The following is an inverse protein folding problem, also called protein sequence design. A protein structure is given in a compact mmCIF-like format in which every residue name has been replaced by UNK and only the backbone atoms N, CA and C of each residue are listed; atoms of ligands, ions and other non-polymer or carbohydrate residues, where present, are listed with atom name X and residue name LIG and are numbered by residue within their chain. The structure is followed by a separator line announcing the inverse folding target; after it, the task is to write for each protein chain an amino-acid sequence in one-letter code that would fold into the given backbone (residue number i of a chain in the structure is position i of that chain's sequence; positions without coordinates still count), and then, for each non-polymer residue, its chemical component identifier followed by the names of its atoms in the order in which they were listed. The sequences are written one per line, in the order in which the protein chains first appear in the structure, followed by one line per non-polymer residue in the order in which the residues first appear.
data_IF_403709120525
#
_entry.id   IF_403709120525
#
_cell.length_a   1.000
_cell.length_b   1.000
_cell.length_c   1.000
_cell.angle_alpha   90.00
_cell.angle_beta   90.00
_cell.angle_gamma   90.00
#
_symmetry.space_group_name_H-M   'P 1'
#
loop_
_entity.id
_entity.type
_entity.pdbx_description
1 polymer ?
#
# COMPACT_ATOMS: atom_id res chain seq x y z
N UNK A 1 0.01 7.40 -2.88
CA UNK A 1 0.64 5.95 -2.97
C UNK A 1 -0.88 4.50 -2.20
N UNK A 2 -0.63 3.68 -2.56
CA UNK A 2 -1.60 2.32 -2.00
C UNK A 2 -0.78 1.87 -1.54
N UNK A 3 -1.04 1.15 -0.47
CA UNK A 3 -0.22 -0.28 0.39
C UNK A 3 -1.36 -1.71 -0.28
N UNK A 4 -0.90 -2.35 -1.16
CA UNK A 4 -1.48 -3.42 -1.81
C UNK A 4 -1.53 -4.85 -0.70
N UNK A 5 -0.59 -5.10 0.03
CA UNK A 5 -0.33 -6.24 0.76
C UNK A 5 0.08 -5.94 2.02
N UNK A 6 -0.04 -6.23 2.92
CA UNK A 6 0.72 -6.29 4.38
C UNK A 6 0.92 -7.81 4.36
N UNK A 7 2.08 -7.88 4.67
CA UNK A 7 2.13 -9.98 5.30
C UNK A 7 2.93 -10.19 6.48
N UNK A 8 1.92 -10.77 6.96
CA UNK A 8 2.07 -10.53 8.46
C UNK A 8 3.19 -11.80 8.87
N UNK A 9 3.94 -12.12 9.98
CA UNK A 9 5.19 -13.03 10.12
C UNK A 9 6.30 -12.51 11.52
N UNK A 10 5.55 -11.80 12.67
CA UNK A 10 6.60 -11.25 13.47
C UNK A 10 7.78 -10.61 13.11
N UNK A 11 8.92 -10.77 12.74
CA UNK A 11 10.59 -9.86 12.36
C UNK A 11 10.57 -9.71 11.15
N UNK A 12 9.31 -10.93 9.92
CA UNK A 12 9.25 -10.94 8.93
C UNK A 12 7.78 -10.40 7.98
N UNK A 13 7.59 -9.08 9.04
CA UNK A 13 6.18 -8.56 8.38
C UNK A 13 7.14 -7.73 7.83
N UNK A 14 5.86 -7.61 6.46
CA UNK A 14 6.48 -6.77 5.58
C UNK A 14 5.20 -5.91 4.88
N UNK A 15 5.40 -5.41 3.83
CA UNK A 15 4.55 -3.92 3.37
C UNK A 15 4.79 -3.90 1.70
N UNK A 16 4.01 -4.27 1.00
CA UNK A 16 4.06 -3.51 -0.29
C UNK A 16 3.28 -2.09 -1.06
N UNK A 17 3.83 -1.19 -0.96
CA UNK A 17 3.54 -0.08 -1.48
C UNK A 17 3.48 -0.24 -3.19
N UNK A 18 2.34 0.43 -3.64
CA UNK A 18 2.18 0.95 -4.81
C UNK A 18 1.91 2.25 -5.13
N UNK A 19 3.11 2.75 -6.39
CA UNK A 19 2.70 4.23 -6.76
C UNK A 19 3.06 3.69 -8.46
N UNK A 20 2.59 5.22 -8.96
CA UNK A 20 2.66 4.99 -10.01
C UNK A 20 3.23 6.13 -10.59
N UNK A 21 4.81 6.02 -11.24
CA UNK A 21 5.71 6.86 -11.07
C UNK A 21 6.03 7.12 -12.86
N UNK A 22 6.31 8.65 -13.46
CA UNK A 22 6.49 8.27 -14.76
C UNK A 22 5.19 7.05 -15.63
N UNK A 23 3.88 7.36 -15.45
CA UNK A 23 3.53 6.50 -16.09
C UNK A 23 3.62 5.12 -15.90
N UNK A 24 4.82 4.75 -14.88
CA UNK A 24 4.84 3.02 -14.75
C UNK A 24 4.81 2.96 -13.41
N UNK A 25 3.75 1.93 -13.44
CA UNK A 25 3.05 1.35 -12.02
C UNK A 25 4.83 0.39 -11.57
N UNK A 26 4.62 1.03 -10.44
CA UNK A 26 5.94 0.63 -9.65
C UNK A 26 6.12 0.60 -8.16
N UNK A 27 6.03 -0.99 -7.59
CA UNK A 27 5.80 -2.08 -6.50
C UNK A 27 6.97 -2.26 -6.19
N UNK A 28 7.37 -1.91 -4.58
CA UNK A 28 8.23 -2.66 -3.86
C UNK A 28 8.14 -3.25 -2.49
N UNK A 29 8.27 -4.13 -2.61
CA UNK A 29 8.20 -4.85 -0.93
C UNK A 29 9.06 -4.49 0.01
N UNK A 30 8.58 -3.84 1.60
CA UNK A 30 9.80 -3.31 2.57
C UNK A 30 9.23 -4.33 3.61
N UNK A 31 10.54 -4.62 4.48
CA UNK A 31 10.18 -5.21 6.03
C UNK A 31 10.07 -3.73 6.93
N UNK A 32 8.49 -3.97 7.85
CA UNK A 32 8.99 -2.93 8.85
C UNK A 32 10.14 -3.31 9.75
N UNK A 33 10.54 -3.96 9.85
CA UNK A 33 11.81 -3.74 11.01
C UNK A 33 13.45 -3.40 9.82
N UNK A 34 13.42 -2.89 9.07
CA UNK A 34 14.90 -2.93 8.19
C UNK A 34 14.73 -1.39 8.79
N UNK A 35 16.16 -1.84 8.86
CA UNK A 35 17.19 -0.38 9.23
C UNK A 35 17.36 0.24 8.25
N UNK A 36 17.01 0.68 6.97
CA UNK A 36 17.04 0.95 5.79
C UNK A 36 15.27 1.82 5.72
N UNK A 37 14.92 1.89 6.75
CA UNK A 37 13.19 2.89 6.76
C UNK A 37 13.77 3.52 8.09
N UNK A 38 13.74 4.73 7.67
CA UNK A 38 13.87 5.42 9.01
C UNK A 38 12.42 5.81 9.59
N UNK A 39 10.88 6.37 8.74
CA UNK A 39 10.42 6.70 9.45
C UNK A 39 9.42 5.81 8.63
N UNK A 40 7.72 5.75 8.86
CA UNK A 40 6.65 5.11 8.34
C UNK A 40 5.39 5.93 9.00
N UNK A 41 4.74 6.67 8.17
CA UNK A 41 3.47 7.56 8.77
C UNK A 41 2.66 7.25 7.96
N UNK A 42 1.39 6.99 8.30
CA UNK A 42 0.51 6.98 7.66
C UNK A 42 -0.12 8.27 7.58
N UNK A 43 -0.62 8.48 6.10
CA UNK A 43 -1.11 9.76 5.70
C UNK A 43 -2.87 10.21 5.24
N UNK A 44 -3.16 8.69 5.21
CA UNK A 44 -4.36 8.59 5.16
C UNK A 44 -5.18 7.19 4.83
N UNK A 45 -6.40 7.04 5.76
CA UNK A 45 -6.55 5.77 6.61
C UNK A 45 -7.52 5.35 4.68
N UNK A 46 -7.47 4.34 4.12
CA UNK A 46 -8.78 3.87 2.93
C UNK A 46 -9.31 2.57 4.03
N UNK A 47 -10.47 2.77 3.15
CA UNK A 47 -11.71 2.26 3.32
C UNK A 47 -11.74 0.88 1.99
N UNK A 48 -11.55 -0.39 2.66
CA UNK A 48 -11.30 -1.30 1.75
C UNK A 48 -11.99 -2.44 2.10
N UNK A 49 -12.41 -3.60 1.74
CA UNK A 49 -12.99 -4.35 2.14
C UNK A 49 -11.74 -6.28 1.97
N UNK A 50 -11.46 -5.89 0.87
CA UNK A 50 -10.24 -7.22 0.55
C UNK A 50 -8.80 -7.16 1.82
N UNK A 51 -8.12 -7.70 2.02
CA UNK A 51 -7.17 -7.72 2.73
C UNK A 51 -5.83 -7.56 1.83
N UNK A 52 -6.10 -8.35 0.64
CA UNK A 52 -5.09 -7.68 -0.32
C UNK A 52 -5.53 -7.38 -1.31
N UNK A 53 -5.32 -5.96 -2.13
CA UNK A 53 -5.32 -5.12 -3.11
C UNK A 53 -4.85 -5.72 -4.01
N UNK A 54 -4.66 -6.40 -5.03
CA UNK A 54 -3.66 -6.69 -6.51
C UNK A 54 -4.98 -6.23 -7.46
N UNK A 55 -6.05 -6.34 -7.27
CA UNK A 55 -6.85 -5.37 -8.18
C UNK A 55 -6.45 -4.15 -8.56
N UNK A 56 -5.44 -3.53 -7.80
CA UNK A 56 -5.59 -2.13 -7.92
C UNK A 56 -4.46 -1.71 -9.05
N UNK A 57 -3.82 -3.54 -9.91
CA UNK A 57 -2.78 -3.15 -10.45
C UNK A 57 -3.77 -3.48 -11.95
N UNK A 58 -4.73 -3.47 -12.33
CA UNK A 58 -5.40 -3.51 -13.88
C UNK A 58 -6.02 -2.70 -13.78
N UNK A 59 -6.22 -1.56 -12.37
CA UNK A 59 -7.18 -0.40 -12.56
C UNK A 59 -6.21 1.01 -12.73
N UNK A 60 -6.64 1.83 -13.51
CA UNK A 60 -5.47 2.78 -14.02
C UNK A 60 -6.29 4.58 -13.81
N UNK A 61 -5.66 5.33 -13.67
CA UNK A 61 -6.22 6.83 -13.14
C UNK A 61 -7.19 7.14 -11.91
N UNK A 62 -8.40 7.63 -12.29
CA UNK A 62 -9.19 7.62 -11.00
C UNK A 62 -9.91 6.26 -10.57
N UNK A 63 -10.07 4.93 -11.07
CA UNK A 63 -10.26 3.85 -10.93
C UNK A 63 -9.51 3.03 -9.71
N UNK A 64 -8.08 3.80 -9.61
CA UNK A 64 -7.22 3.20 -8.38
C UNK A 64 -7.75 4.27 -7.53
N UNK A 65 -8.14 5.15 -6.95
CA UNK A 65 -8.83 5.81 -6.43
C UNK A 65 -9.31 4.92 -5.23
N UNK A 66 -8.65 4.63 -3.65
CA UNK A 66 -9.35 3.99 -2.65
C UNK A 66 -10.06 5.53 -1.54
N UNK A 67 -11.26 5.25 -1.82
CA UNK A 67 -12.28 5.86 -0.80
C UNK A 67 -11.69 6.13 0.35
N UNK A 68 -11.72 7.04 1.31
CA UNK A 68 -11.16 7.86 2.23
C UNK A 68 -12.21 6.54 3.54
N UNK A 69 -11.62 5.82 4.80
CA UNK A 69 -12.48 5.88 6.00
C UNK A 69 -12.55 7.10 7.09
N UNK A 70 -14.00 7.29 6.53
CA UNK A 70 -14.50 8.93 7.37
C UNK A 70 -15.20 8.31 8.89
N UNK A 71 -14.94 6.69 9.38
CA UNK A 71 -15.65 6.79 10.41
C UNK A 71 -14.86 7.53 11.63
N UNK A 72 -15.43 8.16 12.38
CA UNK A 72 -15.39 8.40 13.98
C UNK A 72 -16.20 7.24 14.53
#
# INVERSE_FOLDING_TARGET
MNILVIKEGGINKAFTPRRISYGVGVERTFLYNSPRIEKLVVTRHGKVRRAKLNYLRDRQGKATKVKEKTNY
#
